data_IF_513077023049
#
_entry.id   IF_513077023049
#
_cell.length_a   1.000
_cell.length_b   1.000
_cell.length_c   1.000
_cell.angle_alpha   90.00
_cell.angle_beta   90.00
_cell.angle_gamma   90.00
#
_symmetry.space_group_name_H-M   'P 1'
#
loop_
_entity.id
_entity.type
_entity.pdbx_description
1 polymer ?
#
# COMPACT_ATOMS: atom_id res chain seq x y z
N UNK A 1 -15.19 -10.11 52.26
CA UNK A 1 -15.33 -10.55 50.86
C UNK A 1 -14.07 -10.92 50.05
N UNK A 2 -14.26 -12.11 49.91
CA UNK A 2 -13.29 -12.58 49.17
C UNK A 2 -14.28 -12.87 47.55
N UNK A 3 -12.86 -11.73 46.80
CA UNK A 3 -13.15 -12.42 45.75
C UNK A 3 -11.80 -13.03 44.92
N UNK A 4 -12.27 -14.46 44.38
CA UNK A 4 -11.55 -15.13 43.84
C UNK A 4 -11.46 -15.32 42.29
N UNK A 5 -10.02 -14.32 41.84
CA UNK A 5 -10.18 -14.83 40.58
C UNK A 5 -9.92 -16.00 39.93
N UNK A 6 -10.91 -16.19 38.93
CA UNK A 6 -10.63 -17.67 38.48
C UNK A 6 -9.71 -17.69 37.26
N UNK A 7 -8.62 -18.49 37.42
CA UNK A 7 -7.66 -19.25 36.33
C UNK A 7 -8.30 -19.42 35.25
N UNK A 8 -8.41 -18.28 33.81
CA UNK A 8 -8.47 -18.83 32.31
C UNK A 8 -8.85 -18.15 31.91
N UNK A 9 -8.80 -16.79 31.74
CA UNK A 9 -8.82 -15.71 30.20
C UNK A 9 -7.78 -14.87 30.78
N UNK A 10 -6.31 -15.04 30.49
CA UNK A 10 -5.70 -14.13 30.04
C UNK A 10 -5.73 -14.03 28.63
N UNK A 11 -6.18 -13.15 27.52
CA UNK A 11 -5.89 -12.70 26.59
C UNK A 11 -4.56 -13.07 26.06
N UNK A 12 -4.03 -13.76 25.14
CA UNK A 12 -3.19 -13.88 24.87
C UNK A 12 -2.42 -12.57 24.18
N UNK A 13 -1.51 -11.40 24.37
CA UNK A 13 -1.04 -10.34 24.51
C UNK A 13 -0.73 -10.91 22.92
N UNK A 14 -0.88 -9.86 21.93
CA UNK A 14 -0.49 -10.07 20.76
C UNK A 14 1.10 -10.14 20.65
N UNK A 15 1.65 -10.53 19.62
CA UNK A 15 3.07 -9.82 19.65
C UNK A 15 2.89 -8.53 18.88
N UNK A 16 4.62 -7.60 19.45
CA UNK A 16 4.62 -6.57 18.81
C UNK A 16 4.01 -6.05 17.37
N UNK A 17 3.83 -5.08 17.24
CA UNK A 17 3.42 -4.84 15.46
C UNK A 17 4.83 -4.11 15.29
N UNK A 18 6.09 -3.65 14.39
CA UNK A 18 6.89 -3.57 14.14
C UNK A 18 6.33 -2.60 12.75
N UNK A 19 6.72 -1.26 12.58
CA UNK A 19 6.47 -0.43 11.30
C UNK A 19 7.65 0.50 10.66
N UNK A 20 8.06 0.03 9.52
CA UNK A 20 9.13 0.98 8.87
C UNK A 20 9.02 1.13 7.87
N UNK A 21 8.97 2.71 7.01
CA UNK A 21 9.05 3.22 5.63
C UNK A 21 9.89 2.67 5.24
N UNK A 22 10.47 2.24 3.93
CA UNK A 22 11.59 2.12 3.02
C UNK A 22 11.50 2.70 1.66
N UNK A 23 12.35 3.66 1.95
CA UNK A 23 12.39 4.61 0.93
C UNK A 23 13.05 3.64 -0.69
N UNK A 24 12.04 4.02 -1.71
CA UNK A 24 12.69 3.31 -3.12
C UNK A 24 13.39 4.58 -3.92
N UNK A 25 14.25 4.67 -4.51
CA UNK A 25 14.70 5.83 -5.72
C UNK A 25 14.67 5.69 -6.70
N UNK A 26 14.15 6.70 -7.46
CA UNK A 26 13.53 6.37 -8.98
C UNK A 26 15.29 6.42 -9.83
N UNK A 27 14.69 5.65 -11.06
CA UNK A 27 15.68 5.67 -11.37
C UNK A 27 15.66 6.69 -12.68
N UNK A 28 16.70 7.22 -14.06
CA UNK A 28 16.61 8.33 -14.43
C UNK A 28 15.40 8.27 -14.97
N UNK A 29 14.60 7.86 -15.89
CA UNK A 29 13.99 7.09 -16.51
C UNK A 29 12.16 7.79 -15.75
N UNK A 30 12.41 7.00 -14.91
CA UNK A 30 11.14 7.31 -13.74
C UNK A 30 11.31 8.77 -13.40
N UNK A 31 12.34 8.81 -12.64
CA UNK A 31 12.67 10.56 -12.03
C UNK A 31 11.82 10.95 -13.21
N UNK A 32 12.88 11.74 -14.33
CA UNK A 32 12.10 12.18 -15.62
C UNK A 32 10.85 12.59 -15.55
N UNK A 33 10.12 11.01 -15.90
CA UNK A 33 9.08 10.91 -16.33
C UNK A 33 7.95 11.79 -15.22
N UNK A 34 8.22 11.24 -14.22
CA UNK A 34 7.62 12.35 -12.70
C UNK A 34 7.43 13.40 -12.44
N UNK A 35 8.52 13.72 -12.99
CA UNK A 35 8.75 15.65 -13.11
C UNK A 35 8.32 15.97 -14.22
N UNK A 36 8.31 15.57 -15.10
CA UNK A 36 7.29 16.12 -16.20
C UNK A 36 6.10 16.72 -15.84
N UNK A 37 5.17 15.31 -15.46
CA UNK A 37 4.12 15.31 -14.71
C UNK A 37 3.45 15.93 -13.92
N UNK A 38 4.85 16.57 -12.85
CA UNK A 38 4.55 17.04 -11.39
C UNK A 38 4.61 18.40 -12.01
N UNK A 39 5.63 19.40 -12.75
CA UNK A 39 5.79 20.29 -13.26
C UNK A 39 4.34 20.48 -13.87
N UNK A 40 4.09 19.90 -15.07
CA UNK A 40 2.86 20.08 -15.64
C UNK A 40 1.69 20.27 -14.91
N UNK A 41 1.42 19.46 -13.81
CA UNK A 41 0.38 19.82 -13.11
C UNK A 41 -0.07 21.04 -11.57
N UNK A 42 1.61 21.21 -11.20
CA UNK A 42 1.80 22.41 -10.87
C UNK A 42 1.48 23.84 -11.64
N UNK A 43 2.06 23.68 -12.92
CA UNK A 43 1.96 25.09 -13.86
C UNK A 43 0.49 25.19 -14.29
N UNK A 44 -0.30 24.55 -14.21
CA UNK A 44 -1.77 24.13 -14.58
C UNK A 44 -2.37 24.52 -13.08
N UNK A 45 -2.68 24.07 -11.80
CA UNK A 45 -3.07 24.58 -10.95
C UNK A 45 -2.71 26.32 -10.98
N UNK A 46 -1.59 26.51 -10.66
CA UNK A 46 -1.31 28.04 -10.79
C UNK A 46 -2.00 28.80 -11.22
N UNK A 47 -2.26 28.60 -12.52
CA UNK A 47 -3.00 29.63 -13.45
C UNK A 47 -4.70 29.37 -13.61
N UNK A 48 -5.19 28.66 -12.78
CA UNK A 48 -6.57 28.38 -12.21
C UNK A 48 -7.18 29.28 -10.60
N UNK A 49 -8.05 29.33 -10.82
CA UNK A 49 -8.83 30.57 -10.09
C UNK A 49 -9.48 29.11 -8.97
N UNK A 50 -9.87 29.04 -7.96
CA UNK A 50 -10.78 27.94 -7.06
C UNK A 50 -11.79 27.62 -7.39
N UNK A 51 -13.02 28.65 -7.95
CA UNK A 51 -14.16 28.33 -9.09
C UNK A 51 -13.48 27.40 -9.87
N UNK A 52 -12.55 27.41 -10.86
CA UNK A 52 -12.12 26.66 -11.79
C UNK A 52 -11.44 25.70 -11.24
N UNK A 53 -10.65 25.63 -10.40
CA UNK A 53 -10.29 24.20 -9.80
C UNK A 53 -11.24 23.75 -9.17
N UNK A 54 -12.44 23.86 -8.26
CA UNK A 54 -13.74 22.87 -8.06
C UNK A 54 -14.50 22.61 -9.43
N UNK A 55 -14.43 22.93 -10.41
CA UNK A 55 -14.76 22.63 -11.27
C UNK A 55 -14.09 21.53 -12.33
N UNK A 56 -13.39 21.78 -11.99
CA UNK A 56 -11.32 20.96 -12.47
C UNK A 56 -11.41 19.61 -11.80
N UNK A 57 -11.93 19.75 -10.28
CA UNK A 57 -10.94 18.34 -9.42
C UNK A 57 -11.44 17.45 -9.80
N UNK A 58 -11.58 16.86 -10.70
CA UNK A 58 -11.94 15.21 -11.08
C UNK A 58 -10.62 15.24 -11.65
N UNK A 59 -10.22 16.20 -12.58
CA UNK A 59 -8.97 16.18 -13.65
C UNK A 59 -7.76 15.84 -13.09
N UNK A 60 -7.76 17.14 -11.61
CA UNK A 60 -6.58 17.03 -10.96
C UNK A 60 -6.04 15.90 -10.29
N UNK A 61 -7.44 14.88 -9.16
CA UNK A 61 -7.18 13.64 -8.98
C UNK A 61 -6.88 13.11 -10.17
N UNK A 62 -7.35 12.54 -11.16
CA UNK A 62 -6.21 11.72 -12.38
C UNK A 62 -5.07 12.10 -12.50
N UNK A 63 -4.71 12.88 -12.83
CA UNK A 63 -3.34 13.66 -13.08
C UNK A 63 -2.25 13.16 -11.23
N UNK A 64 -3.02 13.27 -10.79
CA UNK A 64 -2.68 13.05 -9.04
C UNK A 64 -2.65 11.48 -8.82
N UNK A 65 -3.22 10.38 -9.53
CA UNK A 65 -3.79 8.98 -9.53
C UNK A 65 -2.96 8.97 -10.26
N UNK A 66 -2.25 9.55 -11.67
CA UNK A 66 -0.81 9.61 -12.06
C UNK A 66 0.19 9.30 -12.14
N UNK A 67 0.49 10.02 -11.46
CA UNK A 67 1.70 10.26 -10.53
C UNK A 67 1.64 9.48 -9.42
N UNK A 68 1.06 9.21 -8.87
CA UNK A 68 1.24 7.78 -8.00
C UNK A 68 1.23 6.30 -8.73
N UNK A 69 0.70 6.35 -10.07
CA UNK A 69 0.80 5.37 -10.59
C UNK A 69 2.57 5.25 -11.25
N UNK A 70 3.12 6.25 -11.58
CA UNK A 70 4.48 6.32 -11.75
C UNK A 70 5.35 5.86 -11.15
N UNK A 71 5.19 6.62 -9.33
CA UNK A 71 5.42 6.15 -8.45
C UNK A 71 5.61 4.36 -8.10
N UNK A 72 4.38 4.12 -8.61
CA UNK A 72 4.63 2.36 -8.33
C UNK A 72 5.21 1.83 -9.66
N UNK A 73 4.57 2.22 -10.72
CA UNK A 73 5.45 1.39 -11.70
C UNK A 73 5.18 1.98 -12.82
N UNK A 74 5.80 2.66 -13.61
CA UNK A 74 5.97 3.53 -15.00
C UNK A 74 4.96 2.29 -16.17
N UNK A 75 5.36 1.43 -16.05
CA UNK A 75 4.74 -0.32 -16.94
C UNK A 75 3.29 -0.45 -17.13
N UNK A 76 3.13 0.23 -16.04
CA UNK A 76 1.80 0.18 -15.68
C UNK A 76 0.68 1.07 -16.71
N UNK A 77 1.26 2.22 -17.28
CA UNK A 77 1.24 3.40 -18.47
C UNK A 77 1.82 3.37 -19.30
N UNK A 78 2.86 3.10 -19.48
CA UNK A 78 4.00 3.19 -20.78
C UNK A 78 4.36 1.70 -20.92
N UNK A 79 4.09 1.07 -22.37
CA UNK A 79 4.16 0.05 -23.14
C UNK A 79 5.66 -0.52 -23.38
N UNK A 80 6.25 0.93 -23.42
CA UNK A 80 7.55 1.15 -24.03
C UNK A 80 8.33 1.31 -22.81
N UNK A 81 8.23 1.50 -21.36
CA UNK A 81 9.10 1.52 -20.53
C UNK A 81 10.35 0.88 -20.43
N UNK A 82 10.97 0.73 -20.05
CA UNK A 82 12.37 0.13 -20.65
C UNK A 82 13.26 -0.89 -18.89
N UNK A 83 13.24 0.33 -18.33
CA UNK A 83 14.11 0.31 -16.91
C UNK A 83 12.98 -0.76 -15.87
N UNK A 84 13.30 -1.06 -14.71
CA UNK A 84 12.44 -1.43 -13.92
C UNK A 84 12.52 -0.46 -12.84
N UNK A 85 11.14 -0.50 -12.57
CA UNK A 85 10.52 0.12 -11.53
C UNK A 85 11.12 0.24 -10.22
N UNK A 86 11.59 1.22 -9.52
CA UNK A 86 12.18 1.35 -8.54
C UNK A 86 11.65 0.44 -7.36
N UNK A 87 10.49 0.78 -6.59
CA UNK A 87 9.64 0.35 -5.62
C UNK A 87 9.58 -1.34 -6.05
N UNK A 88 9.30 -1.91 -7.34
CA UNK A 88 9.65 -3.23 -7.81
C UNK A 88 10.44 -3.85 -7.53
N UNK A 89 11.87 -3.20 -7.86
CA UNK A 89 13.47 -4.20 -7.24
C UNK A 89 13.32 -3.71 -5.40
N UNK A 90 12.56 -2.73 -4.44
CA UNK A 90 12.77 -2.44 -3.81
C UNK A 90 12.12 -3.80 -2.81
N UNK A 91 10.81 -3.76 -3.77
CA UNK A 91 9.69 -4.80 -3.28
C UNK A 91 10.51 -6.22 -3.85
N UNK A 92 11.51 -6.74 -4.19
CA UNK A 92 11.75 -7.74 -4.65
C UNK A 92 12.87 -8.15 -3.40
N UNK A 93 13.90 -7.18 -3.37
CA UNK A 93 14.91 -7.35 -1.95
C UNK A 93 14.38 -7.64 -0.71
N UNK A 94 13.41 -7.08 -0.54
CA UNK A 94 12.30 -7.33 0.68
C UNK A 94 11.57 -8.80 0.49
N UNK A 95 11.74 -8.97 -0.50
CA UNK A 95 10.97 -10.43 -0.31
C UNK A 95 11.90 -11.45 -0.28
N UNK A 96 12.97 -11.34 -0.75
CA UNK A 96 14.04 -11.87 -0.97
C UNK A 96 14.94 -11.86 0.76
N UNK A 97 15.05 -11.02 1.60
CA UNK A 97 15.38 -10.81 2.73
C UNK A 97 14.17 -11.60 3.59
N UNK A 98 13.28 -11.45 3.28
CA UNK A 98 12.01 -12.19 4.14
C UNK A 98 12.26 -13.73 3.98
N UNK A 99 11.74 -14.11 2.79
CA UNK A 99 12.30 -15.47 2.39
C UNK A 99 13.48 -16.46 3.07
N UNK A 100 14.63 -15.39 3.08
CA UNK A 100 16.25 -16.05 3.53
C UNK A 100 15.46 -16.07 5.56
N UNK A 101 14.99 -15.28 5.97
CA UNK A 101 14.34 -15.42 7.66
C UNK A 101 12.97 -16.75 7.50
N UNK A 102 12.61 -17.11 6.50
CA UNK A 102 11.47 -18.32 6.71
C UNK A 102 10.50 -17.36 6.91
N UNK A 103 10.17 -16.43 6.79
CA UNK A 103 9.03 -15.15 6.74
C UNK A 103 8.05 -15.73 5.57
N UNK A 104 6.72 -15.44 5.80
CA UNK A 104 6.08 -14.77 5.01
C UNK A 104 5.39 -14.00 4.91
N UNK A 105 5.05 -13.49 3.48
CA UNK A 105 4.54 -12.13 3.14
C UNK A 105 3.23 -11.74 2.61
N UNK A 106 2.31 -10.67 3.10
CA UNK A 106 1.30 -10.44 2.52
C UNK A 106 1.95 -8.85 1.53
N UNK A 107 1.46 -8.75 0.73
CA UNK A 107 1.54 -7.82 -0.17
C UNK A 107 0.56 -6.97 -0.60
N UNK A 108 -0.01 -5.72 -0.14
CA UNK A 108 -0.67 -5.06 -0.88
C UNK A 108 -0.86 -3.72 -1.61
N UNK A 109 -1.29 -3.81 -2.31
CA UNK A 109 -1.54 -2.75 -2.86
C UNK A 109 -3.15 -1.96 -3.47
N UNK A 110 -3.25 -0.87 -3.83
CA UNK A 110 -4.23 -0.57 -4.14
C UNK A 110 -4.69 -0.25 -5.91
N UNK A 111 -3.65 -0.68 -6.56
CA UNK A 111 -3.51 -1.10 -7.42
C UNK A 111 -2.84 -1.92 -8.24
N UNK A 112 -4.44 -2.87 -8.98
CA UNK A 112 -4.40 -4.20 -8.67
C UNK A 112 -3.87 -4.31 -10.07
N UNK A 113 -3.17 -3.14 -11.26
CA UNK A 113 -2.54 -3.08 -12.50
C UNK A 113 -1.35 -3.13 -12.15
N UNK A 114 -0.61 -3.30 -10.89
CA UNK A 114 0.40 -3.44 -10.85
C UNK A 114 0.97 -4.87 -10.41
N UNK A 115 0.18 -5.55 -10.22
CA UNK A 115 0.21 -7.49 -10.00
C UNK A 115 0.59 -8.16 -11.15
N UNK A 116 -0.08 -7.72 -12.50
CA UNK A 116 0.91 -8.78 -13.45
C UNK A 116 2.32 -8.09 -13.44
N UNK A 117 3.14 -6.69 -12.93
CA UNK A 117 4.69 -6.80 -13.28
C UNK A 117 5.13 -7.57 -11.80
N UNK A 118 4.73 -7.54 -10.75
CA UNK A 118 5.40 -8.45 -9.69
C UNK A 118 4.99 -9.61 -10.18
N UNK A 119 4.33 -10.01 -10.47
CA UNK A 119 3.99 -11.35 -11.30
C UNK A 119 5.00 -12.23 -11.98
N UNK A 120 5.14 -11.34 -13.14
CA UNK A 120 6.00 -11.73 -13.86
C UNK A 120 7.78 -11.60 -13.73
N UNK A 121 7.78 -11.03 -12.72
CA UNK A 121 8.99 -10.96 -11.90
C UNK A 121 8.96 -12.06 -10.71
N UNK A 122 8.27 -12.23 -10.02
CA UNK A 122 8.13 -13.30 -9.28
C UNK A 122 8.35 -14.79 -10.00
N UNK A 123 7.62 -15.12 -11.10
CA UNK A 123 7.53 -16.04 -11.75
C UNK A 123 9.12 -16.49 -12.69
N UNK A 124 9.70 -15.02 -12.81
CA UNK A 124 10.82 -15.32 -13.36
C UNK A 124 12.02 -15.31 -12.27
N UNK A 125 12.03 -15.70 -11.25
CA UNK A 125 12.41 -16.11 -9.83
C UNK A 125 11.88 -17.25 -9.17
N UNK A 126 11.23 -17.64 -10.05
CA UNK A 126 10.43 -18.92 -9.51
C UNK A 126 9.89 -18.71 -8.00
N UNK A 127 9.26 -17.86 -7.40
CA UNK A 127 8.69 -17.13 -6.11
C UNK A 127 7.27 -18.03 -6.38
N UNK A 128 6.90 -19.37 -5.40
CA UNK A 128 5.13 -19.09 -5.59
C UNK A 128 4.88 -18.34 -4.86
N UNK A 129 3.17 -17.80 -5.46
CA UNK A 129 2.83 -16.53 -4.65
C UNK A 129 0.89 -17.48 -4.88
N UNK A 130 0.43 -16.28 -4.11
CA UNK A 130 -1.49 -16.40 -4.46
C UNK A 130 -1.61 -15.04 -4.42
N UNK A 131 -2.39 -14.77 -5.43
CA UNK A 131 -3.30 -13.58 -5.99
C UNK A 131 -4.77 -13.24 -5.22
N UNK A 132 -5.17 -12.48 -4.81
CA UNK A 132 -6.33 -12.23 -4.27
C UNK A 132 -6.57 -10.88 -4.56
N UNK A 133 -8.04 -10.33 -5.61
CA UNK A 133 -8.29 -9.27 -5.52
C UNK A 133 -9.99 -9.13 -5.69
N UNK A 134 -10.67 -7.84 -5.80
CA UNK A 134 -12.03 -8.44 -5.88
C UNK A 134 -12.82 -9.26 -6.97
N UNK A 135 -12.38 -9.57 -7.97
CA UNK A 135 -12.68 -10.42 -8.53
C UNK A 135 -12.56 -11.59 -8.39
N UNK A 136 -11.86 -11.93 -7.32
CA UNK A 136 -11.47 -13.70 -6.88
C UNK A 136 -13.32 -14.49 -6.50
N UNK A 137 -13.20 -15.59 -6.76
CA UNK A 137 -14.42 -15.57 -5.88
C UNK A 137 -14.25 -16.49 -4.08
N UNK A 138 -15.16 -16.50 -3.83
CA UNK A 138 -15.79 -16.61 -2.35
C UNK A 138 -15.11 -18.22 -1.85
N UNK A 139 -15.38 -18.96 -2.75
CA UNK A 139 -14.90 -20.40 -2.70
C UNK A 139 -13.26 -20.39 -2.96
N UNK A 140 -12.86 -19.86 -3.57
CA UNK A 140 -11.18 -19.53 -4.14
C UNK A 140 -10.34 -19.05 -3.26
N UNK A 141 -11.23 -17.50 -3.18
CA UNK A 141 -10.19 -17.18 -1.38
C UNK A 141 -10.32 -17.88 -0.57
N UNK A 142 -11.31 -18.70 -0.20
CA UNK A 142 -11.36 -19.48 1.15
C UNK A 142 -10.14 -20.83 1.24
N UNK A 143 -10.14 -21.42 -0.20
CA UNK A 143 -8.86 -22.53 -0.62
C UNK A 143 -7.45 -21.62 -0.49
N UNK A 144 -7.68 -20.37 -1.11
CA UNK A 144 -6.24 -19.73 -1.22
C UNK A 144 -5.55 -19.28 0.54
N UNK A 145 -6.67 -18.91 1.40
CA UNK A 145 -6.63 -18.44 2.45
C UNK A 145 -5.81 -19.88 3.17
N UNK A 146 -6.58 -20.88 3.40
CA UNK A 146 -6.32 -22.10 4.14
C UNK A 146 -4.97 -22.37 3.36
N UNK A 147 -4.42 -22.42 2.11
CA UNK A 147 -3.42 -23.18 1.45
C UNK A 147 -2.35 -21.99 1.53
N UNK A 148 -2.20 -20.64 1.77
CA UNK A 148 -1.25 -19.77 2.25
C UNK A 148 -0.54 -20.17 3.93
N UNK A 149 -1.84 -20.23 4.81
CA UNK A 149 -1.77 -21.07 6.43
C UNK A 149 -1.39 -21.56 6.68
N UNK A 150 -1.13 -22.85 5.69
CA UNK A 150 -0.56 -24.47 5.70
C UNK A 150 0.36 -24.93 5.34
N UNK A 151 0.80 -24.29 4.12
CA UNK A 151 1.75 -24.70 3.10
C UNK A 151 2.53 -23.67 3.21
N UNK A 152 3.75 -23.92 2.40
CA UNK A 152 4.85 -23.33 2.32
C UNK A 152 4.75 -21.92 0.94
N UNK A 153 3.73 -21.65 -0.02
CA UNK A 153 3.94 -20.36 -0.41
C UNK A 153 4.29 -18.94 0.23
N UNK A 154 5.00 -18.25 -0.18
CA UNK A 154 5.73 -17.23 0.29
C UNK A 154 4.98 -16.03 0.57
N UNK A 155 4.56 -15.94 -0.38
CA UNK A 155 4.11 -14.78 -0.94
C UNK A 155 2.44 -14.93 -1.27
N UNK A 156 2.00 -13.52 -1.11
CA UNK A 156 0.22 -13.23 -0.83
C UNK A 156 0.01 -11.70 -1.50
N UNK A 157 -0.11 -11.89 -2.78
CA UNK A 157 -0.74 -10.62 -3.23
C UNK A 157 -2.37 -9.88 -2.70
N UNK A 158 -2.53 -9.36 -2.47
CA UNK A 158 -3.62 -8.62 -2.18
C UNK A 158 -3.95 -7.64 -2.27
N UNK A 159 -5.19 -7.05 -3.08
CA UNK A 159 -5.79 -5.82 -3.97
C UNK A 159 -6.19 -5.57 -2.28
N UNK A 160 -6.00 -4.46 -2.43
CA UNK A 160 -6.88 -3.74 -0.50
C UNK A 160 -8.34 -3.98 -0.78
N UNK A 161 -8.62 -3.31 -1.97
CA UNK A 161 -10.33 -3.64 -1.66
C UNK A 161 -11.40 -4.93 -1.41
N UNK A 162 -10.26 -6.14 -2.25
CA UNK A 162 -10.18 -7.59 -1.65
C UNK A 162 -10.01 -8.01 0.40
N UNK A 163 -8.94 -7.24 0.40
CA UNK A 163 -8.32 -6.99 2.06
C UNK A 163 -9.37 -6.92 3.03
N UNK A 164 -10.72 -5.91 2.92
CA UNK A 164 -12.06 -5.62 3.84
C UNK A 164 -12.71 -7.21 4.05
N UNK A 165 -12.11 -8.09 3.29
CA UNK A 165 -13.66 -8.91 3.38
C UNK A 165 -13.39 -9.84 4.39
N UNK A 166 -12.58 -10.16 5.48
CA UNK A 166 -12.30 -10.85 6.99
C UNK A 166 -11.50 -11.94 6.65
N UNK A 167 -10.84 -11.89 5.80
CA UNK A 167 -9.34 -12.59 6.09
C UNK A 167 -8.41 -13.44 6.95
N UNK A 168 -8.72 -14.23 7.58
CA UNK A 168 -7.30 -14.93 8.53
C UNK A 168 -6.20 -15.64 8.11
N UNK A 169 -5.17 -14.12 8.04
CA UNK A 169 -3.98 -14.81 7.00
C UNK A 169 -2.82 -14.36 8.48
N UNK A 170 -2.76 -15.36 9.34
CA UNK A 170 -1.87 -15.54 10.23
C UNK A 170 -0.60 -16.09 10.06
N UNK A 171 -0.51 -16.65 9.32
CA UNK A 171 1.00 -17.07 9.27
C UNK A 171 1.98 -16.41 8.36
N UNK A 172 1.09 -15.20 7.89
CA UNK A 172 2.17 -14.31 7.63
C UNK A 172 3.22 -13.56 8.66
N UNK A 173 4.42 -12.83 8.76
CA UNK A 173 5.05 -12.49 9.93
C UNK A 173 5.40 -10.50 9.18
N UNK A 174 5.25 -10.68 7.97
CA UNK A 174 5.93 -9.64 7.04
C UNK A 174 4.88 -9.17 6.64
N UNK A 175 4.46 -7.90 6.37
CA UNK A 175 3.56 -6.64 5.20
C UNK A 175 3.92 -5.97 4.62
N UNK A 176 3.45 -5.98 3.61
CA UNK A 176 4.71 -4.88 2.74
C UNK A 176 3.20 -4.21 1.97
N UNK A 177 3.75 -2.63 1.92
CA UNK A 177 2.17 -2.24 1.69
C UNK A 177 3.47 -1.71 0.45
N UNK A 178 2.81 -1.82 -0.53
CA UNK A 178 3.25 -1.46 -1.85
C UNK A 178 3.15 0.25 -2.35
N UNK A 179 2.22 0.71 -1.63
CA UNK A 179 1.74 2.24 -2.15
C UNK A 179 1.06 2.48 -0.86
N UNK A 180 1.61 4.28 -0.41
CA UNK A 180 1.01 4.43 0.70
C UNK A 180 -0.66 5.28 0.08
N UNK A 181 -1.99 4.77 1.11
CA UNK A 181 -2.87 5.42 0.67
C UNK A 181 -3.45 6.74 1.25
N UNK A 182 -4.36 6.83 0.93
CA UNK A 182 -5.05 8.25 1.43
C UNK A 182 -5.85 7.82 3.10
N UNK A 183 -6.29 6.94 3.04
CA UNK A 183 -7.17 6.35 4.49
C UNK A 183 -6.58 5.43 4.79
N UNK A 184 -5.77 5.84 5.79
CA UNK A 184 -4.89 5.09 6.59
C UNK A 184 -5.88 3.83 8.15
N UNK A 185 -7.54 4.00 8.19
CA UNK A 185 -7.78 3.19 8.68
C UNK A 185 -8.18 1.98 7.69
N UNK A 186 -7.99 2.24 6.37
CA UNK A 186 -8.09 1.22 5.98
C UNK A 186 -7.17 0.15 5.43
N UNK A 187 -5.71 1.06 5.80
CA UNK A 187 -4.50 0.41 5.34
C UNK A 187 -4.27 -0.42 7.17
N UNK A 188 -4.32 0.31 8.28
CA UNK A 188 -4.49 -0.23 9.22
C UNK A 188 -5.30 -1.73 9.91
N UNK A 189 -6.46 -1.43 8.77
CA UNK A 189 -7.97 -2.65 8.86
C UNK A 189 -6.84 -4.05 7.67
N UNK A 190 -6.11 -3.25 7.07
CA UNK A 190 -5.24 -4.53 6.35
C UNK A 190 -4.14 -5.12 6.83
N UNK A 191 -3.42 -4.40 7.23
CA UNK A 191 -2.39 -4.89 8.62
C UNK A 191 -3.11 -5.82 9.40
N UNK A 192 -3.88 -5.54 10.40
CA UNK A 192 -4.45 -6.03 11.06
C UNK A 192 -4.86 -7.38 11.07
N UNK A 193 -5.04 -7.82 9.57
CA UNK A 193 -5.65 -9.39 9.07
C UNK A 193 -4.42 -10.13 9.35
N UNK A 194 -3.50 -9.51 8.93
CA UNK A 194 -1.60 -10.45 9.52
C UNK A 194 -1.74 -10.43 11.06
N UNK A 195 -1.81 -9.29 11.69
CA UNK A 195 -1.94 -9.18 13.01
C UNK A 195 -3.33 -9.70 13.95
N UNK A 196 -3.30 -10.99 14.01
CA UNK A 196 -4.82 -11.53 14.28
C UNK A 196 -3.97 -12.70 15.59
N UNK A 197 -5.03 -12.95 16.46
CA UNK A 197 -5.23 -13.83 17.65
C UNK A 197 -4.60 -15.16 17.06
N UNK A 198 -3.55 -15.63 17.18
CA UNK A 198 -3.28 -16.74 16.56
C UNK A 198 -1.84 -16.63 16.18
N UNK A 199 -1.63 -15.22 15.87
CA UNK A 199 0.10 -15.23 15.37
C UNK A 199 0.79 -15.49 16.92
N UNK A 200 1.60 -15.77 16.66
CA UNK A 200 3.02 -16.50 16.89
C UNK A 200 4.16 -15.18 16.75
N UNK A 201 4.75 -15.23 15.69
CA UNK A 201 5.70 -14.53 15.18
C UNK A 201 5.52 -12.68 15.27
N UNK A 202 6.60 -12.06 15.50
CA UNK A 202 6.58 -10.73 15.46
C UNK A 202 5.88 -9.99 13.96
N UNK A 203 5.43 -9.33 13.97
CA UNK A 203 4.67 -8.73 12.48
C UNK A 203 5.00 -7.18 12.80
N UNK A 204 6.22 -7.51 11.19
CA UNK A 204 6.59 -5.93 11.02
C UNK A 204 6.02 -5.98 9.56
N UNK A 205 5.75 -4.53 9.33
CA UNK A 205 4.95 -3.99 7.90
C UNK A 205 6.29 -3.08 7.58
N UNK A 206 6.27 -3.30 6.44
CA UNK A 206 7.16 -2.15 5.46
C UNK A 206 6.21 -1.36 4.81
N UNK A 207 6.60 0.16 4.53
CA UNK A 207 5.42 0.62 3.50
C UNK A 207 6.54 1.46 2.80
N UNK A 208 6.25 0.70 1.04
CA UNK A 208 7.18 0.97 -0.02
C UNK A 208 7.10 2.68 -0.23
N UNK A 209 8.17 3.52 -0.20
CA UNK A 209 7.88 5.09 -0.71
C UNK A 209 8.34 5.31 -1.62
N UNK A 210 8.34 5.77 -2.95
CA UNK A 210 9.29 6.84 -3.46
C UNK A 210 9.94 7.72 -3.07
N UNK A 211 11.10 7.94 -2.79
CA UNK A 211 11.61 8.86 -2.44
C UNK A 211 11.67 10.41 -3.16
N UNK A 212 11.47 11.63 -2.67
CA UNK A 212 11.10 12.94 -2.91
C UNK A 212 10.05 12.99 -4.08
N UNK A 213 9.11 12.14 -3.35
CA UNK A 213 7.54 12.22 -4.77
C UNK A 213 6.62 12.80 -3.49
N UNK A 214 5.61 12.63 -4.34
CA UNK A 214 4.12 12.93 -3.60
C UNK A 214 3.39 11.64 -2.68
N UNK A 215 4.50 10.71 -2.55
CA UNK A 215 3.93 9.97 -1.85
C UNK A 215 4.83 10.01 -0.14
N UNK A 216 5.66 10.77 -0.11
CA UNK A 216 6.30 11.11 1.02
C UNK A 216 5.26 12.27 1.95
N UNK A 217 4.71 13.17 0.62
CA UNK A 217 3.69 14.35 1.18
C UNK A 217 2.46 13.39 1.34
N UNK A 218 1.97 12.38 0.81
CA UNK A 218 0.62 11.82 1.33
C UNK A 218 0.62 11.28 2.84
N UNK A 219 2.08 10.21 3.24
CA UNK A 219 2.48 10.31 4.56
C UNK A 219 2.34 11.30 5.31
N UNK A 220 2.83 12.27 5.22
CA UNK A 220 3.02 13.85 6.03
C UNK A 220 1.89 14.13 6.39
N UNK A 221 0.89 14.14 5.54
CA UNK A 221 -0.79 14.45 5.77
C UNK A 221 -1.14 13.63 6.44
N UNK A 222 -0.93 12.30 5.96
CA UNK A 222 -1.76 11.42 7.15
C UNK A 222 -1.39 11.30 8.43
N UNK A 223 0.12 11.41 8.83
CA UNK A 223 0.81 11.96 10.12
C UNK A 223 -0.13 12.90 10.61
N UNK A 224 -0.18 14.22 10.09
CA UNK A 224 -0.53 15.45 10.50
C UNK A 224 -2.14 15.05 10.74
N UNK A 225 -3.12 14.72 9.64
CA UNK A 225 -4.35 14.48 10.24
C UNK A 225 -4.87 13.70 11.28
N UNK A 226 -4.20 12.80 11.49
CA UNK A 226 -3.91 11.65 12.60
C UNK A 226 -3.81 12.65 13.97
N UNK A 227 -3.38 13.18 13.72
CA UNK A 227 -2.85 14.73 15.51
C UNK A 227 -4.30 15.34 15.32
N UNK A 228 -4.71 15.82 14.19
CA UNK A 228 -6.24 16.84 14.40
C UNK A 228 -7.34 16.31 14.36
N UNK A 229 -8.01 14.98 13.73
CA UNK A 229 -8.79 14.46 13.88
C UNK A 229 -8.80 12.53 13.75
N UNK A 230 -9.43 12.04 14.99
CA UNK A 230 -9.68 10.86 14.99
C UNK A 230 -10.77 10.35 14.12
N UNK A 231 -11.43 11.18 12.70
CA UNK A 231 -12.71 10.87 11.82
C UNK A 231 -11.71 11.18 10.49
N UNK A 232 -11.52 10.01 10.00
CA UNK A 232 -11.25 10.02 8.16
C UNK A 232 -12.13 9.60 7.27
N UNK A 233 -13.15 10.41 6.82
CA UNK A 233 -13.76 9.76 5.78
C UNK A 233 -13.27 8.92 5.24
N UNK A 234 -14.63 8.29 4.90
CA UNK A 234 -14.54 6.91 3.81
C UNK A 234 -14.23 7.03 2.25
N UNK A 235 -13.22 6.84 1.87
CA UNK A 235 -13.42 6.45 0.39
C UNK A 235 -11.89 7.76 -0.21
N UNK A 236 -11.31 7.16 -1.34
CA UNK A 236 -10.09 7.74 -2.08
C UNK A 236 -10.49 8.80 -2.53
N UNK A 237 -12.03 9.20 -2.81
CA UNK A 237 -12.50 10.35 -3.93
C UNK A 237 -13.16 11.40 -2.73
N UNK A 238 -13.17 10.63 -1.05
CA UNK A 238 -13.70 11.90 -0.18
C UNK A 238 -12.95 12.58 0.50
N UNK A 239 -11.39 11.83 0.61
CA UNK A 239 -10.23 12.12 1.27
C UNK A 239 -9.68 13.42 0.51
N UNK A 240 -9.61 12.92 -0.83
CA UNK A 240 -9.31 13.94 -1.98
C UNK A 240 -10.07 15.35 -2.21
N UNK A 241 -11.24 15.15 -2.38
CA UNK A 241 -11.62 16.22 -2.47
C UNK A 241 -11.96 16.89 -1.65
N UNK A 242 -11.39 16.81 0.06
CA UNK A 242 -11.58 17.78 1.04
C UNK A 242 -9.67 18.95 0.46
N UNK A 243 -8.96 18.56 -0.59
CA UNK A 243 -8.23 19.08 -0.79
C UNK A 243 -8.37 20.55 -1.26
N UNK A 244 -7.56 21.45 -0.58
CA UNK A 244 -7.70 22.60 -1.27
C UNK A 244 -6.36 22.78 -2.00
N UNK A 245 -6.17 24.15 -2.97
CA UNK A 245 -5.39 24.63 -4.31
C UNK A 245 -3.74 24.59 -3.46
N UNK A 246 -3.81 24.84 -2.23
CA UNK A 246 -2.63 24.87 -1.09
C UNK A 246 -2.06 23.59 -1.10
N UNK A 247 -3.27 23.04 -0.22
CA UNK A 247 -2.80 21.18 -0.17
C UNK A 247 -1.87 20.77 -1.25
N UNK A 248 -2.82 20.80 -2.89
CA UNK A 248 -2.18 20.51 -3.67
C UNK A 248 -0.65 20.70 -4.02
N UNK A 249 -0.24 22.49 -4.14
CA UNK A 249 0.35 22.72 -4.30
C UNK A 249 1.26 21.99 -3.54
N UNK A 250 1.58 22.16 -2.03
CA UNK A 250 2.81 21.71 -0.96
C UNK A 250 2.59 19.75 -1.58
N UNK A 251 1.36 19.25 -1.76
CA UNK A 251 1.80 17.95 -2.50
C UNK A 251 2.58 17.88 -3.33
N UNK A 252 2.55 18.55 -4.35
CA UNK A 252 3.84 19.09 -5.71
C UNK A 252 5.15 19.10 -5.35
N UNK A 253 5.48 19.79 -4.40
CA UNK A 253 6.70 20.62 -3.82
C UNK A 253 7.60 19.27 -4.21
N UNK A 254 8.82 19.07 -4.91
CA UNK A 254 9.72 17.64 -4.38
C UNK A 254 11.13 18.33 -4.91
#
# INVERSE_FOLDING_TARGET
>A
FILRRVKGEVLKELPDKMEQIVYARMGEEQRKLYEVHAVRLMESLEKQSDEELQKGKLQILAELTRLRQICCAPEMLYENYSETSCKVETCMELIHQAMSGNHKILLFSQFTSVFPILEKRLLQEKIPYYELTGQTSKENRMRMTEQFNSGDVPVFLISLKAGGTGLNLTAASIVIHFDPWWNLAAQNQATDRAHRIGQEKQVTVFKLIAQNTIEEKIIKLQQEKQKLSSQILDGEGAAASALTKDDFMEILEF
#
